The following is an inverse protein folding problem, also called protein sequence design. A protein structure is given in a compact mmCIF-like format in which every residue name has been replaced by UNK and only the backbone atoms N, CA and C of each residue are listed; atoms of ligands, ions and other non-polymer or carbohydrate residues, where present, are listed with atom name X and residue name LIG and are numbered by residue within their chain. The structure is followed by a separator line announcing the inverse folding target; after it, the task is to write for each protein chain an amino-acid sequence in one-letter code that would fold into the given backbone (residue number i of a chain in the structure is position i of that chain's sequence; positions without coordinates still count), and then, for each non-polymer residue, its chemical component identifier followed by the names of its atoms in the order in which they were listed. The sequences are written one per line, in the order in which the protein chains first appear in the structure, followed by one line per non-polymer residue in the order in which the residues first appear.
data_IF_808184870400
#
_entry.id   IF_808184870400
#
_cell.length_a   1.000
_cell.length_b   1.000
_cell.length_c   1.000
_cell.angle_alpha   90.00
_cell.angle_beta   90.00
_cell.angle_gamma   90.00
#
_symmetry.space_group_name_H-M   'P 1'
#
loop_
_entity.id
_entity.type
_entity.pdbx_description
1 polymer ?
#
# COMPACT_ATOMS: atom_id res chain seq x y z
N UNK A 1 36.75 -12.68 -15.77
CA UNK A 1 36.64 -10.98 -15.44
C UNK A 1 35.78 -10.54 -15.48
N UNK A 2 35.09 -9.46 -14.53
CA UNK A 2 33.42 -9.25 -14.81
C UNK A 2 33.66 -7.96 -15.36
N UNK A 3 32.62 -7.64 -16.36
CA UNK A 3 32.56 -6.47 -17.00
C UNK A 3 31.85 -5.45 -15.75
N UNK A 4 32.08 -3.87 -15.94
CA UNK A 4 30.94 -2.90 -15.52
C UNK A 4 29.18 -3.29 -15.71
N UNK A 5 28.76 -3.92 -17.01
CA UNK A 5 27.67 -4.36 -17.18
C UNK A 5 27.16 -5.43 -16.12
N UNK A 6 27.84 -6.36 -16.08
CA UNK A 6 28.20 -7.63 -15.33
C UNK A 6 27.71 -7.48 -13.86
N UNK A 7 28.93 -6.53 -13.12
CA UNK A 7 28.89 -6.08 -11.82
C UNK A 7 27.27 -5.16 -11.77
N UNK A 8 27.20 -4.66 -12.54
CA UNK A 8 25.68 -3.95 -12.46
C UNK A 8 24.74 -4.24 -11.73
N UNK A 9 24.22 -5.67 -12.54
CA UNK A 9 23.71 -6.70 -12.17
C UNK A 9 23.49 -6.87 -10.98
N UNK A 10 24.27 -7.42 -10.62
CA UNK A 10 25.12 -8.31 -9.12
C UNK A 10 24.98 -6.72 -8.25
N UNK A 11 25.17 -5.91 -8.72
CA UNK A 11 24.61 -4.77 -8.04
C UNK A 11 23.24 -4.38 -7.52
N UNK A 12 22.66 -4.71 -8.50
CA UNK A 12 21.25 -4.06 -8.93
C UNK A 12 20.75 -5.25 -8.37
N UNK A 13 20.48 -6.41 -7.59
CA UNK A 13 20.47 -8.00 -7.31
C UNK A 13 20.43 -7.56 -6.03
N UNK A 14 21.32 -7.02 -5.24
CA UNK A 14 22.10 -7.35 -3.92
C UNK A 14 21.20 -6.26 -3.84
N UNK A 15 21.14 -4.77 -4.40
CA UNK A 15 20.17 -3.68 -3.79
C UNK A 15 18.71 -3.95 -3.69
N UNK A 16 18.39 -4.40 -4.46
CA UNK A 16 16.65 -5.11 -3.96
C UNK A 16 16.55 -6.37 -2.75
N UNK A 17 17.51 -6.98 -2.88
CA UNK A 17 17.59 -7.70 -1.47
C UNK A 17 17.64 -7.52 -0.34
N UNK A 18 18.43 -5.98 -0.19
CA UNK A 18 18.89 -5.26 0.91
C UNK A 18 18.17 -4.27 1.67
N UNK A 19 17.36 -3.60 0.07
CA UNK A 19 17.32 -2.08 0.92
C UNK A 19 16.48 -1.76 1.81
N UNK A 20 15.30 -3.00 2.16
CA UNK A 20 14.59 -2.49 2.99
C UNK A 20 15.24 -2.31 4.45
N UNK A 21 15.95 -3.02 4.72
CA UNK A 21 17.46 -3.81 5.45
C UNK A 21 17.79 -2.42 5.67
N UNK A 22 18.26 -1.50 4.94
CA UNK A 22 19.22 -0.64 4.91
C UNK A 22 18.14 0.87 5.60
N UNK A 23 17.58 0.98 4.83
CA UNK A 23 16.49 1.92 4.71
C UNK A 23 16.09 1.61 6.03
N UNK A 24 15.77 0.72 7.14
CA UNK A 24 15.53 0.32 8.27
C UNK A 24 16.66 1.16 9.50
N UNK A 25 18.02 0.77 9.03
CA UNK A 25 18.97 0.96 9.80
C UNK A 25 19.00 2.27 9.99
N UNK A 26 19.03 3.23 8.59
CA UNK A 26 19.16 4.53 8.41
C UNK A 26 17.95 5.25 9.21
N UNK A 27 17.33 4.69 9.38
CA UNK A 27 16.11 5.35 10.57
C UNK A 27 15.69 5.33 11.98
N UNK A 28 16.67 4.05 12.40
CA UNK A 28 16.63 3.14 13.72
C UNK A 28 17.67 3.65 14.27
N UNK A 29 18.50 4.02 13.44
CA UNK A 29 19.66 4.33 13.76
C UNK A 29 20.56 3.33 14.29
N UNK A 30 20.29 1.94 13.98
CA UNK A 30 20.85 0.71 14.46
C UNK A 30 22.25 0.45 14.21
N UNK A 31 22.29 0.86 13.21
CA UNK A 31 23.57 0.22 12.71
C UNK A 31 24.18 1.31 11.74
N UNK A 32 25.82 1.68 11.53
CA UNK A 32 26.20 1.88 10.48
C UNK A 32 25.92 1.47 8.96
N UNK A 33 26.11 1.35 7.90
CA UNK A 33 26.59 1.10 6.62
C UNK A 33 27.74 0.17 6.69
N UNK A 34 27.88 -1.16 6.68
CA UNK A 34 28.98 -1.96 6.36
C UNK A 34 29.49 -1.86 5.30
N UNK A 35 30.67 -1.85 4.59
CA UNK A 35 31.01 -1.46 3.44
C UNK A 35 30.96 -3.35 2.28
N UNK A 36 30.50 -2.98 1.26
CA UNK A 36 30.00 -3.54 0.57
C UNK A 36 30.87 -3.97 -0.47
N UNK A 37 31.47 -5.12 -0.49
CA UNK A 37 32.70 -5.68 -1.17
C UNK A 37 32.60 -6.70 -2.52
N UNK A 38 32.71 -6.27 -3.80
CA UNK A 38 32.12 -7.24 -4.63
C UNK A 38 33.71 -7.55 -5.46
N UNK A 39 33.96 -8.80 -5.76
CA UNK A 39 34.78 -9.13 -6.43
C UNK A 39 34.67 -9.47 -7.75
N UNK A 40 35.43 -8.75 -8.59
CA UNK A 40 35.75 -8.30 -9.51
C UNK A 40 35.96 -9.34 -10.88
N UNK A 41 36.29 -10.73 -10.00
CA UNK A 41 36.85 -11.98 -11.22
C UNK A 41 38.08 -11.96 -11.76
N UNK A 42 39.09 -11.15 -10.68
CA UNK A 42 40.50 -10.93 -11.02
C UNK A 42 41.15 -12.47 -11.26
N UNK A 43 41.71 -12.69 -12.44
CA UNK A 43 42.41 -14.16 -12.42
C UNK A 43 43.52 -13.87 -11.32
N UNK A 44 43.14 -15.52 -10.29
CA UNK A 44 44.20 -15.97 -9.55
C UNK A 44 45.61 -16.63 -9.88
N UNK A 45 45.73 -17.13 -11.27
CA UNK A 45 46.82 -17.95 -11.94
C UNK A 45 47.62 -17.23 -12.66
N UNK A 46 48.88 -17.47 -13.18
CA UNK A 46 49.02 -16.29 -13.49
C UNK A 46 49.12 -17.25 -15.50
N UNK A 47 48.62 -18.23 -15.17
CA UNK A 47 48.31 -19.20 -16.54
C UNK A 47 47.42 -18.52 -17.17
N UNK A 48 46.45 -18.25 -16.00
CA UNK A 48 45.13 -17.81 -16.96
C UNK A 48 45.56 -16.35 -17.68
N UNK A 49 46.27 -15.77 -17.02
CA UNK A 49 46.59 -14.09 -17.33
C UNK A 49 47.13 -14.47 -18.52
N UNK A 50 48.33 -15.41 -18.76
CA UNK A 50 49.04 -15.25 -19.51
C UNK A 50 48.72 -16.20 -20.77
N UNK A 51 47.17 -16.82 -21.02
CA UNK A 51 46.38 -17.39 -21.33
C UNK A 51 45.45 -15.93 -22.69
N UNK A 52 44.99 -15.35 -21.28
CA UNK A 52 43.87 -14.63 -21.88
C UNK A 52 44.32 -12.77 -22.14
N UNK A 53 46.16 -12.82 -22.36
CA UNK A 53 46.92 -11.39 -22.31
C UNK A 53 45.44 -10.17 -22.94
N UNK A 54 45.23 -9.75 -23.91
CA UNK A 54 44.18 -8.89 -24.33
C UNK A 54 43.30 -8.60 -23.37
N UNK A 55 42.38 -9.74 -22.99
CA UNK A 55 41.10 -9.82 -22.03
C UNK A 55 41.75 -9.09 -20.56
N UNK A 56 42.93 -9.08 -19.83
CA UNK A 56 43.48 -9.29 -19.23
C UNK A 56 43.56 -7.70 -19.13
N UNK A 57 44.42 -7.35 -20.14
CA UNK A 57 45.05 -5.99 -20.31
C UNK A 57 43.25 -4.92 -20.30
N UNK A 58 42.45 -5.60 -20.81
CA UNK A 58 41.38 -4.68 -21.15
C UNK A 58 40.70 -4.54 -19.71
N UNK A 59 40.21 -5.82 -19.44
CA UNK A 59 40.15 -6.14 -17.71
C UNK A 59 40.34 -4.47 -16.54
N UNK A 60 41.41 -4.95 -16.67
CA UNK A 60 42.38 -3.82 -16.00
C UNK A 60 42.39 -2.20 -16.39
N UNK A 61 42.23 -2.43 -17.89
CA UNK A 61 41.87 -0.47 -17.97
C UNK A 61 40.67 -0.15 -17.94
N UNK A 62 39.81 -0.82 -17.81
CA UNK A 62 38.11 -1.03 -17.78
C UNK A 62 37.71 -0.35 -16.67
N UNK A 63 38.81 -0.82 -15.20
CA UNK A 63 38.58 -0.54 -14.03
C UNK A 63 39.23 0.59 -13.40
N UNK A 64 40.52 0.71 -14.49
CA UNK A 64 41.38 2.57 -13.96
C UNK A 64 40.68 3.46 -14.62
N UNK A 65 39.34 3.40 -15.71
CA UNK A 65 38.42 4.48 -15.60
C UNK A 65 37.99 4.79 -14.22
N UNK A 66 37.85 6.33 -14.42
CA UNK A 66 36.79 6.73 -13.40
C UNK A 66 35.48 6.46 -12.70
N UNK A 67 35.09 6.14 -11.37
CA UNK A 67 33.93 5.98 -11.54
C UNK A 67 32.96 6.89 -10.49
N UNK A 68 32.24 6.88 -10.86
CA UNK A 68 31.25 7.83 -10.84
C UNK A 68 30.72 7.68 -9.08
N UNK A 69 30.74 6.43 -8.74
CA UNK A 69 30.72 6.50 -7.70
C UNK A 69 31.36 4.90 -7.11
N UNK A 70 31.65 4.74 -5.44
CA UNK A 70 32.23 3.43 -4.89
C UNK A 70 34.14 3.81 -5.09
N UNK A 71 34.88 3.05 -4.95
CA UNK A 71 36.18 2.61 -4.78
C UNK A 71 36.49 0.86 -5.60
N UNK A 72 37.53 1.30 -6.40
CA UNK A 72 37.99 0.02 -6.74
C UNK A 72 39.57 -0.65 -5.74
N UNK A 73 39.79 -1.28 -4.93
CA UNK A 73 40.87 -1.93 -4.47
C UNK A 73 41.31 -2.54 -5.57
N UNK A 74 43.22 -2.24 -5.63
CA UNK A 74 43.88 -3.24 -6.39
C UNK A 74 44.96 -3.35 -5.93
N UNK A 75 45.21 -4.32 -6.57
CA UNK A 75 46.65 -5.60 -6.42
C UNK A 75 47.58 -4.69 -7.09
N UNK A 76 48.87 -4.81 -6.49
CA UNK A 76 50.28 -4.82 -7.26
C UNK A 76 50.22 -6.03 -7.47
N UNK A 77 50.76 -6.20 -9.02
CA UNK A 77 51.24 -8.19 -9.14
C UNK A 77 51.85 -7.65 -10.51
N UNK A 78 53.51 -7.76 -10.66
CA UNK A 78 53.86 -8.30 -11.73
C UNK A 78 54.30 -9.79 -12.12
N UNK A 79 53.69 -9.59 -13.57
CA UNK A 79 54.26 -10.91 -14.27
C UNK A 79 55.34 -10.67 -15.51
N UNK A 80 55.74 -12.16 -15.59
CA UNK A 80 57.23 -12.10 -15.98
C UNK A 80 57.18 -11.67 -17.47
N UNK A 81 55.86 -11.97 -18.21
CA UNK A 81 55.57 -11.44 -19.58
C UNK A 81 55.05 -10.15 -19.68
N UNK A 82 54.42 -9.12 -18.86
CA UNK A 82 53.62 -8.03 -19.04
C UNK A 82 53.87 -7.21 -18.08
N UNK A 83 55.02 -7.24 -17.77
CA UNK A 83 55.40 -5.98 -16.61
C UNK A 83 54.17 -6.36 -15.16
N UNK A 84 54.69 -4.96 -14.73
CA UNK A 84 53.56 -4.67 -13.56
C UNK A 84 52.56 -4.11 -13.48
N UNK A 85 51.08 -4.63 -12.58
CA UNK A 85 50.11 -4.24 -13.32
C UNK A 85 49.50 -3.93 -11.64
N UNK A 86 48.72 -2.85 -11.43
CA UNK A 86 47.63 -2.80 -10.51
C UNK A 86 46.06 -3.45 -10.81
N UNK A 87 46.04 -4.45 -10.58
CA UNK A 87 44.97 -5.82 -11.21
C UNK A 87 43.54 -5.28 -10.05
N UNK A 88 42.52 -4.77 -10.63
CA UNK A 88 41.39 -4.48 -9.76
C UNK A 88 40.52 -5.93 -9.34
N UNK A 89 40.68 -5.91 -8.10
CA UNK A 89 40.08 -7.13 -6.94
C UNK A 89 38.75 -6.62 -6.78
N UNK A 90 37.84 -5.67 -5.87
CA UNK A 90 37.06 -5.48 -5.66
C UNK A 90 36.42 -4.28 -5.67
N UNK A 91 34.99 -4.10 -6.08
CA UNK A 91 34.37 -2.80 -6.26
C UNK A 91 34.12 -2.84 -4.45
N UNK A 92 34.26 -1.75 -4.01
CA UNK A 92 33.81 -1.29 -2.60
C UNK A 92 33.05 -0.13 -2.81
N UNK A 93 32.06 -0.52 -1.89
CA UNK A 93 31.03 0.74 -1.39
C UNK A 93 30.81 0.80 0.11
N UNK A 94 31.65 2.07 0.68
CA UNK A 94 31.17 2.62 2.39
C UNK A 94 30.07 3.28 2.48
N UNK A 95 29.31 3.91 1.41
CA UNK A 95 27.67 4.28 1.25
C UNK A 95 26.90 3.56 1.10
N UNK A 96 25.44 3.38 0.97
CA UNK A 96 24.28 2.68 0.68
C UNK A 96 24.19 3.49 -0.90
N UNK A 97 24.57 5.32 -0.64
CA UNK A 97 24.08 6.45 -1.84
C UNK A 97 24.57 5.70 -3.04
N UNK A 98 25.94 5.72 -2.58
CA UNK A 98 27.24 4.70 -3.78
C UNK A 98 26.73 3.37 -4.19
N UNK A 99 26.16 2.85 -3.78
CA UNK A 99 25.86 1.50 -3.52
C UNK A 99 24.66 1.74 -4.82
N UNK A 100 23.37 2.80 -4.28
CA UNK A 100 21.79 2.85 -4.91
C UNK A 100 22.66 3.69 -5.80
N UNK A 101 23.47 4.48 -6.20
CA UNK A 101 23.81 5.48 -7.75
C UNK A 101 24.20 4.37 -8.55
N UNK A 102 24.81 3.06 -8.26
CA UNK A 102 25.15 1.98 -9.13
C UNK A 102 24.28 1.13 -9.88
N UNK A 103 23.12 1.23 -8.85
CA UNK A 103 22.43 0.34 -9.24
C UNK A 103 21.21 1.25 -9.98
N UNK A 104 21.38 2.09 -9.84
CA UNK A 104 20.17 3.09 -10.77
C UNK A 104 19.40 3.49 -10.00
N UNK A 105 19.15 3.74 -8.75
CA UNK A 105 17.95 3.85 -7.78
C UNK A 105 18.41 4.67 -6.84
N UNK A 106 19.14 5.76 -6.89
CA UNK A 106 19.65 6.96 -6.04
C UNK A 106 18.81 7.83 -5.61
N UNK A 107 17.59 8.11 -6.44
CA UNK A 107 16.56 8.71 -6.15
C UNK A 107 15.54 8.41 -5.68
N UNK A 108 15.12 6.79 -6.12
CA UNK A 108 14.27 6.07 -5.31
C UNK A 108 14.58 5.85 -3.64
N UNK A 109 15.79 5.48 -3.77
CA UNK A 109 16.42 5.39 -2.25
C UNK A 109 16.13 6.72 -1.45
N UNK A 110 16.94 7.71 -1.73
CA UNK A 110 16.47 9.29 -1.01
C UNK A 110 14.70 9.43 -0.87
N UNK A 111 14.05 9.52 -2.27
CA UNK A 111 12.73 9.29 -1.57
C UNK A 111 11.69 8.54 -0.48
N UNK A 112 12.62 7.33 -0.24
CA UNK A 112 11.92 6.41 0.44
C UNK A 112 12.30 6.98 1.27
N UNK A 113 14.30 7.42 1.93
CA UNK A 113 14.59 7.69 3.20
C UNK A 113 13.94 8.72 3.59
N UNK A 114 13.36 10.24 2.92
CA UNK A 114 13.03 11.10 3.44
C UNK A 114 11.20 10.76 3.95
N UNK A 115 10.59 10.10 3.09
CA UNK A 115 9.35 9.68 3.56
C UNK A 115 9.07 8.69 4.63
N UNK A 116 10.29 8.06 4.96
CA UNK A 116 10.17 7.14 6.29
C UNK A 116 10.53 8.30 7.51
N UNK A 117 11.83 9.30 7.13
CA UNK A 117 12.32 10.33 8.31
C UNK A 117 10.72 10.84 8.53
N UNK A 118 9.71 11.54 7.72
CA UNK A 118 8.66 11.96 7.71
C UNK A 118 7.80 11.46 8.65
N UNK A 119 7.33 10.13 8.39
CA UNK A 119 6.34 8.98 9.36
C UNK A 119 7.39 9.05 10.58
N UNK A 120 8.54 8.80 10.97
CA UNK A 120 9.46 9.09 12.03
C UNK A 120 9.24 10.12 12.90
N UNK A 121 9.20 11.14 12.35
CA UNK A 121 8.47 12.73 13.36
C UNK A 121 7.38 12.68 13.48
N UNK A 122 6.66 11.80 12.61
CA UNK A 122 4.82 12.42 12.74
C UNK A 122 3.71 11.11 13.42
N UNK A 123 4.41 10.12 13.17
CA UNK A 123 3.48 8.76 13.54
C UNK A 123 5.06 8.01 13.78
N UNK A 124 5.53 8.15 14.74
CA UNK A 124 6.45 7.01 15.37
C UNK A 124 6.37 5.60 15.40
N UNK A 125 5.21 5.26 16.30
CA UNK A 125 4.60 4.49 16.51
C UNK A 125 4.17 2.90 14.91
N UNK A 126 4.15 4.20 13.91
CA UNK A 126 4.04 3.27 12.53
C UNK A 126 5.38 2.94 11.66
N UNK A 127 5.95 3.55 12.03
CA UNK A 127 7.27 3.74 11.79
C UNK A 127 7.78 1.77 10.85
N UNK A 128 7.89 0.77 11.88
CA UNK A 128 7.73 -0.31 11.76
C UNK A 128 7.16 -1.03 10.34
N UNK A 129 5.74 -0.05 10.05
CA UNK A 129 4.92 -0.02 9.04
C UNK A 129 5.39 0.25 7.99
N UNK A 130 5.96 1.51 8.30
CA UNK A 130 6.55 2.48 7.27
C UNK A 130 7.66 1.50 6.17
N UNK A 131 8.60 0.96 7.22
CA UNK A 131 9.61 0.30 6.79
C UNK A 131 9.12 -0.93 5.86
N UNK A 132 8.44 -1.72 6.37
CA UNK A 132 7.44 -2.45 5.37
C UNK A 132 6.67 -2.16 4.03
N UNK A 133 6.14 -1.05 4.41
CA UNK A 133 5.22 -1.10 2.86
C UNK A 133 5.99 0.35 2.36
N UNK A 134 7.71 0.25 2.06
CA UNK A 134 8.08 1.51 1.80
C UNK A 134 7.76 1.43 0.73
N UNK A 135 7.84 0.60 -0.39
CA UNK A 135 7.57 0.83 -2.07
C UNK A 135 6.18 1.52 -2.30
N UNK A 136 5.05 0.88 -1.22
CA UNK A 136 3.83 1.57 -1.38
C UNK A 136 3.39 2.81 -1.27
N UNK A 137 4.18 3.49 -0.26
CA UNK A 137 4.63 4.61 0.66
C UNK A 137 4.90 5.49 -0.91
N UNK A 138 6.02 5.03 -1.53
CA UNK A 138 7.12 5.65 -2.62
C UNK A 138 6.11 5.58 -3.57
N UNK A 139 5.11 5.25 -4.36
CA UNK A 139 4.19 4.97 -4.90
C UNK A 139 3.32 6.48 -5.34
N UNK A 140 3.44 6.94 -3.73
CA UNK A 140 2.08 7.96 -3.36
C UNK A 140 2.54 9.44 -4.01
N UNK A 141 2.06 10.15 -4.83
CA UNK A 141 2.54 11.45 -4.64
C UNK A 141 2.48 12.55 -3.46
N UNK A 142 3.35 13.41 -3.50
CA UNK A 142 3.75 14.01 -2.26
C UNK A 142 2.34 14.57 -1.24
N UNK A 143 1.43 14.82 -2.20
CA UNK A 143 -0.15 15.28 -2.16
C UNK A 143 -0.76 14.47 -1.55
N UNK A 144 -0.52 13.34 -1.40
CA UNK A 144 -1.69 11.69 -1.51
C UNK A 144 -0.99 11.26 -0.10
N UNK A 145 0.76 11.41 -0.26
CA UNK A 145 1.15 10.60 1.17
C UNK A 145 1.20 11.78 2.50
N UNK A 146 0.69 13.22 2.19
CA UNK A 146 0.80 13.71 3.47
C UNK A 146 -0.69 13.50 3.63
N UNK A 147 -1.94 13.30 3.02
CA UNK A 147 -3.25 12.92 3.11
C UNK A 147 -3.23 11.85 3.63
N UNK A 148 -2.68 10.76 3.18
CA UNK A 148 -2.22 9.49 3.85
C UNK A 148 -1.79 9.25 5.10
N UNK A 149 -0.93 10.27 5.62
CA UNK A 149 -0.51 10.37 6.87
C UNK A 149 -1.68 11.44 8.02
N UNK A 150 -2.12 12.38 7.45
CA UNK A 150 -3.51 12.59 8.34
C UNK A 150 -4.06 11.79 8.70
N UNK A 151 -4.21 10.81 7.65
CA UNK A 151 -5.59 9.57 7.91
C UNK A 151 -5.09 8.62 8.80
N UNK A 152 -3.94 8.09 8.75
CA UNK A 152 -3.50 7.33 9.77
C UNK A 152 -3.19 8.00 11.17
N UNK A 153 -3.08 8.95 11.01
CA UNK A 153 -2.93 10.24 12.49
C UNK A 153 -4.33 9.99 12.95
N UNK A 154 -5.59 10.71 12.21
CA UNK A 154 -6.84 10.19 12.65
C UNK A 154 -6.91 8.73 13.09
N UNK A 155 -7.11 7.36 12.14
CA UNK A 155 -7.48 6.38 12.23
C UNK A 155 -6.78 6.19 14.22
N UNK A 156 -5.38 6.68 14.16
CA UNK A 156 -4.65 6.24 15.82
C UNK A 156 -5.36 6.72 16.59
N UNK A 157 -6.25 8.10 16.64
CA UNK A 157 -6.96 8.86 17.70
C UNK A 157 -7.81 8.24 17.84
N UNK A 158 -8.77 7.12 16.73
CA UNK A 158 -10.41 7.00 16.80
C UNK A 158 -10.25 5.57 15.80
N UNK A 159 -10.01 4.77 16.91
CA UNK A 159 -9.89 3.38 16.71
C UNK A 159 -11.57 2.80 16.71
N UNK A 160 -12.51 3.72 17.40
CA UNK A 160 -13.47 2.90 17.78
C UNK A 160 -14.41 4.18 17.06
N UNK A 161 -14.19 4.67 15.85
CA UNK A 161 -15.05 6.19 15.75
C UNK A 161 -16.77 5.83 15.48
N UNK A 162 -16.92 4.68 14.46
CA UNK A 162 -18.22 4.44 13.86
C UNK A 162 -18.29 5.78 13.15
N UNK A 163 -17.07 6.21 12.42
CA UNK A 163 -17.28 7.26 11.34
C UNK A 163 -17.50 6.86 9.83
N UNK A 164 -18.30 7.71 8.98
CA UNK A 164 -18.04 7.10 7.72
C UNK A 164 -16.84 8.03 7.49
N UNK A 165 -16.40 7.31 5.83
CA UNK A 165 -15.00 7.87 6.02
C UNK A 165 -15.69 9.75 5.36
N UNK A 166 -16.49 9.91 4.74
CA UNK A 166 -16.59 11.61 4.50
C UNK A 166 -16.50 12.70 5.93
N UNK A 167 -17.00 11.59 7.12
CA UNK A 167 -16.21 12.22 8.88
C UNK A 167 -14.83 12.54 8.86
N UNK A 168 -14.01 11.76 8.35
CA UNK A 168 -12.71 12.07 8.60
C UNK A 168 -12.54 13.82 8.24
N UNK A 169 -11.94 14.18 8.91
CA UNK A 169 -11.93 15.88 9.03
C UNK A 169 -10.37 15.84 7.99
N UNK A 170 -10.05 15.36 6.71
CA UNK A 170 -8.79 15.53 6.61
C UNK A 170 -9.46 16.01 4.25
N UNK A 171 -8.87 17.40 4.46
CA UNK A 171 -9.16 18.51 3.31
C UNK A 171 -8.26 17.32 1.84
N UNK A 172 -9.48 16.88 0.90
CA UNK A 172 -9.43 16.20 -0.39
C UNK A 172 -9.31 14.65 0.07
N UNK A 173 -9.64 14.11 1.13
CA UNK A 173 -9.94 12.96 1.69
C UNK A 173 -11.84 12.53 1.11
N UNK A 174 -12.06 12.08 0.24
CA UNK A 174 -13.21 11.40 0.22
C UNK A 174 -13.43 9.80 -0.19
N UNK A 175 -14.89 9.44 -0.60
CA UNK A 175 -15.11 7.94 -0.82
C UNK A 175 -14.02 7.52 -2.31
N UNK A 176 -13.57 8.40 -2.84
CA UNK A 176 -12.69 7.65 -4.04
C UNK A 176 -11.51 7.27 -3.56
N UNK A 177 -10.98 8.91 -3.08
CA UNK A 177 -9.82 8.36 -2.33
C UNK A 177 -9.16 7.70 -1.84
N UNK A 178 -9.90 6.97 -0.73
CA UNK A 178 -10.24 5.99 0.20
C UNK A 178 -10.11 5.29 -0.20
N UNK A 179 -10.90 5.03 -1.28
CA UNK A 179 -11.33 3.33 -2.17
C UNK A 179 -9.86 3.59 -2.67
N UNK A 180 -9.50 4.26 -3.46
CA UNK A 180 -8.35 4.19 -4.26
C UNK A 180 -6.34 3.83 -3.45
N UNK A 181 -6.63 4.39 -2.15
CA UNK A 181 -5.66 4.21 -1.09
C UNK A 181 -5.88 2.69 -0.02
N UNK A 182 -7.51 2.56 0.17
CA UNK A 182 -7.59 1.87 0.77
C UNK A 182 -6.88 0.59 1.35
N UNK A 183 -6.28 -0.30 0.44
CA UNK A 183 -5.06 -1.13 0.92
C UNK A 183 -3.88 -0.89 1.30
N UNK A 184 -3.65 0.10 0.86
CA UNK A 184 -2.18 0.98 1.78
C UNK A 184 -2.60 0.95 3.18
N UNK A 185 -3.76 1.43 3.40
CA UNK A 185 -4.22 2.28 4.56
C UNK A 185 -3.98 0.79 5.73
N UNK A 186 -5.01 0.01 5.14
CA UNK A 186 -5.06 -1.32 5.58
C UNK A 186 -4.21 -2.19 5.87
N UNK A 187 -2.58 -2.41 5.24
CA UNK A 187 -1.44 -2.89 5.11
C UNK A 187 -0.61 -2.05 5.73
N UNK A 188 -0.82 -0.80 6.08
CA UNK A 188 -0.09 0.13 6.81
C UNK A 188 -0.43 -0.21 8.61
N UNK A 189 -1.85 0.18 8.43
CA UNK A 189 -2.46 0.28 10.05
C UNK A 189 -2.66 -1.31 10.67
N UNK A 190 -2.14 -2.25 10.18
CA UNK A 190 -2.13 -3.79 10.10
C UNK A 190 -1.71 -3.71 12.01
N UNK A 191 -0.47 -3.68 11.68
CA UNK A 191 -0.02 -4.27 13.44
C UNK A 191 -0.20 -3.29 14.26
N UNK A 192 -0.73 -1.73 13.92
CA UNK A 192 -0.78 -1.15 15.35
C UNK A 192 -2.25 -1.16 15.49
N UNK A 193 -3.52 -1.44 15.10
CA UNK A 193 -4.73 -1.89 15.29
C UNK A 193 -5.26 -3.48 15.07
N UNK A 194 -4.04 -3.76 15.38
CA UNK A 194 -4.01 -5.84 15.47
C UNK A 194 -5.12 -6.34 14.31
N UNK A 195 -5.27 -5.99 13.08
CA UNK A 195 -6.10 -5.70 11.68
C UNK A 195 -6.11 -7.23 11.48
N UNK A 196 -6.87 -8.12 11.12
CA UNK A 196 -7.31 -10.02 10.61
C UNK A 196 -6.83 -9.42 8.71
N UNK A 197 -5.61 -9.95 8.45
CA UNK A 197 -5.26 -10.19 7.34
C UNK A 197 -5.94 -10.13 6.30
N UNK A 198 -6.81 -11.24 6.31
CA UNK A 198 -7.75 -11.95 5.82
C UNK A 198 -9.11 -11.37 5.37
N UNK A 199 -9.57 -10.24 6.25
CA UNK A 199 -10.38 -9.38 5.98
C UNK A 199 -9.58 -8.07 5.12
N UNK A 200 -10.55 -7.39 4.43
CA UNK A 200 -10.76 -5.93 3.65
C UNK A 200 -11.61 -5.17 3.83
N UNK A 201 -12.67 -5.27 5.14
CA UNK A 201 -13.33 -4.68 4.77
C UNK A 201 -13.01 -3.35 5.97
N UNK A 202 -13.64 -2.39 5.75
CA UNK A 202 -13.34 -0.85 6.31
C UNK A 202 -13.64 -0.63 8.06
N UNK A 203 -14.63 -1.61 8.57
CA UNK A 203 -14.47 -1.76 9.69
C UNK A 203 -13.59 -2.52 10.60
N UNK A 204 -13.18 -2.34 10.18
CA UNK A 204 -11.24 -2.77 10.63
C UNK A 204 -10.83 -2.02 11.21
N UNK A 205 -11.09 -0.60 10.44
CA UNK A 205 -10.17 1.04 10.87
C UNK A 205 -11.21 1.63 11.74
N UNK A 206 -12.60 1.08 11.99
CA UNK A 206 -13.55 1.77 12.77
C UNK A 206 -14.05 2.83 12.06
N UNK A 207 -14.18 2.53 10.57
CA UNK A 207 -15.35 2.93 9.82
C UNK A 207 -16.54 2.05 9.66
N UNK A 208 -17.63 3.16 9.61
CA UNK A 208 -18.92 2.59 9.08
C UNK A 208 -19.43 2.65 7.78
N UNK A 209 -19.70 1.77 6.97
CA UNK A 209 -20.42 1.97 6.05
C UNK A 209 -21.57 2.86 5.99
N UNK A 210 -22.48 3.54 5.08
CA UNK A 210 -24.09 4.31 5.21
C UNK A 210 -24.36 3.13 5.82
N UNK A 211 -25.38 3.71 5.99
CA UNK A 211 -26.72 2.35 6.94
C UNK A 211 -27.21 1.97 5.73
N UNK A 212 -27.64 0.50 5.33
CA UNK A 212 -28.41 0.05 3.86
C UNK A 212 -29.43 0.42 3.88
N UNK A 213 -30.05 1.19 2.86
CA UNK A 213 -31.35 1.59 2.49
C UNK A 213 -32.10 0.51 1.68
N UNK A 214 -33.75 -0.09 2.00
CA UNK A 214 -34.76 -0.45 1.28
C UNK A 214 -35.48 0.74 0.64
N UNK A 215 -35.98 0.36 -0.60
CA UNK A 215 -37.36 1.32 -0.93
C UNK A 215 -38.48 0.38 -0.29
N UNK A 216 -39.56 0.64 0.28
CA UNK A 216 -40.56 0.98 0.51
C UNK A 216 -41.99 1.18 -0.12
N UNK A 217 -42.67 0.71 -0.85
CA UNK A 217 -43.71 1.24 -1.76
C UNK A 217 -45.08 1.01 -1.42
N UNK A 218 -46.05 1.77 -0.54
CA UNK A 218 -46.92 1.81 0.02
C UNK A 218 -47.94 1.68 -0.99
N UNK A 219 -48.62 0.24 -1.16
CA UNK A 219 -50.18 0.16 -2.37
C UNK A 219 -51.38 0.67 -1.78
N UNK A 220 -51.22 0.61 -0.38
CA UNK A 220 -52.74 1.13 0.35
C UNK A 220 -52.21 3.06 1.42
N UNK A 221 -53.35 3.36 0.84
CA UNK A 221 -53.75 4.70 1.04
C UNK A 221 -53.95 5.29 2.99
N UNK A 222 -54.28 4.21 3.47
CA UNK A 222 -54.38 4.11 4.97
C UNK A 222 -52.94 4.01 5.61
N UNK A 223 -52.39 3.20 5.04
CA UNK A 223 -50.84 3.13 5.46
C UNK A 223 -49.82 4.06 5.21
N UNK A 224 -50.25 4.90 4.00
CA UNK A 224 -49.23 5.91 3.27
C UNK A 224 -49.63 7.23 4.16
N UNK A 225 -51.38 7.70 4.84
CA UNK A 225 -51.11 8.25 6.39
C UNK A 225 -50.37 8.31 7.15
N UNK A 226 -49.92 6.99 7.32
CA UNK A 226 -49.09 6.80 8.66
C UNK A 226 -47.56 7.42 8.54
N UNK A 227 -47.18 7.81 7.28
CA UNK A 227 -45.89 8.18 6.92
C UNK A 227 -46.00 9.27 5.36
N UNK A 228 -46.72 10.51 6.08
CA UNK A 228 -47.41 11.48 5.59
C UNK A 228 -47.44 11.67 3.84
N UNK A 229 -48.53 10.27 3.89
CA UNK A 229 -48.91 10.47 2.72
C UNK A 229 -48.10 10.11 1.16
N UNK A 230 -46.94 9.84 1.99
CA UNK A 230 -45.65 9.08 0.72
C UNK A 230 -46.16 7.53 -0.13
N UNK A 231 -45.78 7.81 -0.81
CA UNK A 231 -46.08 6.13 -1.58
C UNK A 231 -44.71 5.16 -1.72
N UNK A 232 -44.04 6.18 -1.57
CA UNK A 232 -42.71 5.56 -2.08
C UNK A 232 -41.79 6.18 -1.65
N UNK A 233 -40.74 5.21 -0.45
CA UNK A 233 -39.86 6.30 0.19
C UNK A 233 -38.63 5.14 0.54
N UNK A 234 -37.79 5.58 0.73
CA UNK A 234 -35.88 5.30 0.35
C UNK A 234 -35.59 5.28 2.32
N UNK A 235 -35.64 4.23 2.90
CA UNK A 235 -35.91 3.92 4.65
C UNK A 235 -34.69 3.64 4.94
N UNK A 236 -34.02 3.06 6.10
CA UNK A 236 -32.52 2.29 6.67
C UNK A 236 -33.23 1.11 7.22
N UNK A 237 -33.07 0.07 7.47
CA UNK A 237 -33.53 -1.09 7.93
C UNK A 237 -33.63 -0.61 9.29
N UNK A 238 -33.03 -0.23 9.93
CA UNK A 238 -33.64 0.26 11.59
C UNK A 238 -34.85 1.12 11.66
N UNK A 239 -34.81 1.87 10.84
CA UNK A 239 -35.91 2.68 10.83
C UNK A 239 -37.41 2.12 9.96
N UNK A 240 -37.13 1.33 9.31
CA UNK A 240 -38.49 0.24 8.71
C UNK A 240 -39.05 -0.51 9.84
N UNK A 241 -38.18 -1.42 11.04
CA UNK A 241 -38.19 -1.82 11.62
C UNK A 241 -38.94 -0.79 12.61
N UNK A 242 -38.88 0.14 13.05
CA UNK A 242 -39.44 1.65 13.98
C UNK A 242 -41.33 1.94 13.52
N UNK A 243 -41.30 1.79 11.84
CA UNK A 243 -42.64 2.25 11.58
C UNK A 243 -43.74 1.06 12.01
N UNK A 244 -44.65 2.21 12.72
CA UNK A 244 -45.82 1.80 12.99
C UNK A 244 -47.03 1.39 11.91
N UNK A 245 -46.29 0.39 10.98
CA UNK A 245 -47.72 0.60 9.88
C UNK A 245 -48.09 -1.36 10.04
N UNK A 246 -49.07 -1.48 9.63
CA UNK A 246 -49.25 -3.50 10.18
C UNK A 246 -49.92 -3.80 8.37
N UNK A 247 -48.89 -3.92 7.40
CA UNK A 247 -49.93 -4.30 6.37
C UNK A 247 -50.40 -5.64 6.29
N UNK A 248 -51.31 -6.36 5.69
CA UNK A 248 -51.63 -7.69 5.42
C UNK A 248 -51.00 -8.46 4.63
N UNK A 249 -49.92 -7.92 3.83
CA UNK A 249 -49.23 -8.38 2.98
C UNK A 249 -48.20 -7.68 2.66
N UNK A 250 -47.01 -8.29 2.42
CA UNK A 250 -45.47 -7.77 2.32
C UNK A 250 -45.44 -8.64 0.98
N UNK A 251 -44.82 -7.89 -0.62
CA UNK A 251 -44.46 -8.34 -1.57
C UNK A 251 -43.19 -8.01 -1.58
N UNK A 252 -42.06 -8.87 -1.87
CA UNK A 252 -40.65 -8.65 -2.18
C UNK A 252 -40.09 -8.57 -3.31
N UNK A 253 -39.48 -7.50 -3.88
CA UNK A 253 -39.23 -7.26 -5.51
C UNK A 253 -37.33 -7.19 -5.33
N UNK A 254 -36.53 -7.08 -6.23
CA UNK A 254 -35.47 -7.42 -7.20
C UNK A 254 -35.17 -5.89 -7.43
N UNK A 255 -36.35 -5.25 -8.04
CA UNK A 255 -36.32 -4.36 -9.31
C UNK A 255 -37.31 -2.78 -8.82
N UNK A 256 -36.89 -1.88 -8.79
CA UNK A 256 -38.04 -0.73 -8.14
C UNK A 256 -38.77 -0.06 -9.25
N UNK A 257 -38.37 -0.67 -10.64
CA UNK A 257 -39.90 0.05 -11.82
C UNK A 257 -41.39 -0.94 -11.81
N UNK A 258 -40.28 -2.58 -11.54
CA UNK A 258 -41.60 -3.96 -11.18
C UNK A 258 -42.36 -3.02 -10.16
N UNK A 259 -41.51 -2.76 -8.60
CA UNK A 259 -42.51 -2.73 -7.42
C UNK A 259 -43.68 -1.27 -7.72
N UNK A 260 -43.09 -0.13 -8.52
CA UNK A 260 -43.47 1.00 -8.94
C UNK A 260 -45.40 0.94 -9.73
N UNK A 261 -45.14 -0.19 -10.91
CA UNK A 261 -45.87 -0.38 -11.14
C UNK A 261 -47.42 -1.35 -10.76
N UNK A 262 -46.83 -2.12 -9.86
CA UNK A 262 -48.12 -2.49 -8.77
C UNK A 262 -49.04 -1.45 -8.60
N UNK A 263 -50.26 -1.58 -8.90
CA UNK A 263 -51.22 -0.94 -8.83
C UNK A 263 -51.61 -0.24 -7.42
N UNK A 264 -52.22 0.37 -6.37
CA UNK A 264 -52.71 0.57 -5.44
C UNK A 264 -53.86 -0.42 -4.83
N UNK A 265 -53.02 -1.47 -3.96
CA UNK A 265 -53.96 -2.28 -2.99
C UNK A 265 -54.33 -2.59 -1.45
N UNK A 266 -55.35 -2.80 -0.89
CA UNK A 266 -55.68 -2.58 0.37
C UNK A 266 -55.00 -2.82 1.22
N UNK A 267 -54.17 -2.87 2.22
CA UNK A 267 -52.99 -3.56 3.31
C UNK A 267 -51.95 -4.23 2.28
N UNK A 268 -51.35 -3.39 1.52
CA UNK A 268 -50.70 -4.03 1.08
C UNK A 268 -49.20 -3.49 0.86
N UNK A 269 -47.94 -3.84 1.03
CA UNK A 269 -46.72 -2.96 0.55
C UNK A 269 -45.61 -3.72 -0.08
N UNK A 270 -45.11 -2.86 -0.82
CA UNK A 270 -44.17 -3.66 -1.54
C UNK A 270 -42.34 -2.90 -0.92
N UNK A 271 -41.38 -4.10 -0.82
CA UNK A 271 -40.29 -4.00 -0.47
C UNK A 271 -39.26 -4.38 -1.71
N UNK A 272 -38.21 -3.46 -1.82
CA UNK A 272 -37.20 -3.39 -2.75
C UNK A 272 -35.82 -3.64 -2.08
N UNK A 273 -35.54 -5.07 -2.15
CA UNK A 273 -34.76 -5.07 -1.72
C UNK A 273 -32.92 -5.14 -2.27
N UNK A 274 -32.00 -4.30 -1.89
CA UNK A 274 -30.68 -4.51 -2.76
C UNK A 274 -30.31 -5.94 -1.89
N UNK A 275 -29.64 -6.40 -2.49
CA UNK A 275 -28.81 -7.42 -2.15
C UNK A 275 -28.42 -8.08 -0.66
N UNK A 276 -28.49 -8.84 -0.08
CA UNK A 276 -28.11 -9.00 1.42
C UNK A 276 -28.80 -8.49 2.22
N UNK A 277 -30.57 -8.32 2.41
CA UNK A 277 -30.81 -7.52 3.30
C UNK A 277 -31.20 -8.82 4.45
N UNK A 278 -30.87 -10.02 4.75
CA UNK A 278 -31.91 -10.70 5.78
C UNK A 278 -32.13 -10.45 7.00
N UNK A 279 -31.50 -9.25 7.04
CA UNK A 279 -32.41 -8.57 8.35
C UNK A 279 -33.30 -7.79 8.36
N UNK A 280 -33.96 -7.48 6.93
CA UNK A 280 -35.59 -7.17 7.14
C UNK A 280 -36.58 -8.67 7.35
N UNK A 281 -35.82 -9.37 6.90
CA UNK A 281 -37.21 -10.39 8.04
C UNK A 281 -37.00 -10.90 8.79
N UNK A 282 -36.07 -9.92 9.59
CA UNK A 282 -36.59 -10.19 11.33
C UNK A 282 -37.31 -9.13 11.91
N UNK A 283 -37.79 -8.06 11.41
CA UNK A 283 -38.76 -7.16 11.48
C UNK A 283 -40.39 -7.64 11.79
N UNK A 284 -40.59 -7.20 12.96
CA UNK A 284 -41.79 -7.83 13.42
C UNK A 284 -43.08 -7.65 12.20
N UNK A 285 -43.38 -6.83 11.99
CA UNK A 285 -44.37 -7.09 10.89
C UNK A 285 -44.66 -7.29 9.81
N UNK A 286 -43.39 -7.65 9.43
CA UNK A 286 -42.76 -8.66 8.14
C UNK A 286 -42.39 -10.18 8.48
N UNK A 287 -42.28 -10.14 9.65
CA UNK A 287 -42.12 -11.58 10.31
C UNK A 287 -43.18 -12.85 10.38
N UNK A 288 -44.44 -12.10 10.39
CA UNK A 288 -45.98 -12.57 10.57
C UNK A 288 -46.20 -12.58 9.08
#
# INVERSE_FOLDING_TARGET
MKTRNSIRAEINALYNERIIGWLSDSVKSKKNFEAVRIYLGAPTRDEDVLNNKDEFVRFCNDWHKELNAGKVDFLDKTYPDLGKFEVPVHLVFEKVDDLAAWAGHLVEFHSAQNRLQTVKKTLPELLDSAVENIHALTTLEDQDFERFLLVCKWLCAHKDSSAMIRQIPVRGVDTLWFEKYRYVVLAFMRKYLDLNPLRRDLLQLGLVPPAPTVRLVLLDKLLRSRVGGLRDIGITVDDLAKLDIKPRKVLFFDDLATALSVPDVPGMVCLVLPFQTSRVCTIPWIAH
#
